data_IF_024526391992
#
_entry.id   IF_024526391992
#
_cell.length_a   1.000
_cell.length_b   1.000
_cell.length_c   1.000
_cell.angle_alpha   90.00
_cell.angle_beta   90.00
_cell.angle_gamma   90.00
#
_symmetry.space_group_name_H-M   'P 1'
#
loop_
_entity.id
_entity.type
_entity.pdbx_description
1 polymer ?
#
# COMPACT_ATOMS: atom_id res chain seq x y z
N UNK A 1 -6.28 -12.50 -14.03
CA UNK A 1 -5.25 -12.58 -12.76
C UNK A 1 -5.16 -11.21 -12.53
N UNK A 2 -4.25 -10.82 -11.05
CA UNK A 2 -4.23 -9.94 -10.62
C UNK A 2 -2.87 -9.67 -9.78
N UNK A 3 -1.81 -9.07 -9.96
CA UNK A 3 -0.60 -8.86 -9.50
C UNK A 3 -0.73 -7.50 -8.36
N UNK A 4 -0.27 -7.81 -7.43
CA UNK A 4 0.07 -7.02 -5.90
C UNK A 4 1.39 -7.22 -5.73
N UNK A 5 2.07 -5.70 -5.92
CA UNK A 5 3.57 -5.82 -5.13
C UNK A 5 3.57 -5.45 -3.85
N UNK A 6 5.09 -5.73 -3.30
CA UNK A 6 5.46 -5.33 -2.08
C UNK A 6 5.97 -3.96 -1.97
N UNK A 7 6.71 -3.99 -0.87
CA UNK A 7 7.57 -2.96 -0.84
C UNK A 7 8.37 -2.32 -1.65
N UNK A 8 8.84 -1.08 -2.11
CA UNK A 8 9.64 -0.80 -3.59
C UNK A 8 9.23 -1.93 -4.74
N UNK A 9 8.03 -2.42 -4.71
CA UNK A 9 7.58 -3.36 -5.55
C UNK A 9 6.80 -2.39 -6.94
N UNK A 10 6.76 -1.00 -6.86
CA UNK A 10 6.33 -0.98 -8.29
C UNK A 10 7.17 0.91 -8.60
N UNK A 11 7.03 0.77 -9.83
CA UNK A 11 7.52 2.81 -10.18
C UNK A 11 6.70 3.64 -9.20
N UNK A 12 7.88 5.05 -9.32
CA UNK A 12 7.12 6.16 -8.46
C UNK A 12 7.60 7.26 -9.75
N UNK A 13 6.79 8.16 -9.87
CA UNK A 13 7.03 9.35 -10.58
C UNK A 13 7.05 10.47 -9.98
N UNK A 14 8.27 11.47 -9.97
CA UNK A 14 7.65 12.92 -9.05
C UNK A 14 7.35 13.72 -10.07
N UNK A 15 7.15 14.89 -9.80
CA UNK A 15 6.85 16.42 -10.76
C UNK A 15 7.50 17.00 -9.31
N UNK A 16 8.41 18.53 -9.46
CA UNK A 16 8.84 19.41 -8.62
C UNK A 16 8.04 20.56 -9.01
N UNK A 17 7.40 21.28 -8.38
CA UNK A 17 6.50 22.47 -8.81
C UNK A 17 7.43 23.23 -8.12
N UNK A 18 8.10 23.49 -7.52
CA UNK A 18 8.51 24.53 -6.44
C UNK A 18 9.22 24.55 -4.89
N UNK A 19 10.23 23.62 -4.87
CA UNK A 19 10.71 23.19 -3.41
C UNK A 19 11.14 24.56 -2.85
N UNK A 20 10.36 25.04 -1.79
CA UNK A 20 11.13 26.20 -0.80
C UNK A 20 12.43 25.72 -0.64
N UNK A 21 12.99 24.70 0.05
CA UNK A 21 14.16 24.25 0.12
C UNK A 21 14.38 23.12 -0.37
N UNK A 22 16.16 23.20 -0.58
CA UNK A 22 16.37 21.78 -1.04
C UNK A 22 17.80 21.64 -0.12
N UNK A 23 17.75 20.11 -0.13
CA UNK A 23 19.44 19.88 1.19
C UNK A 23 21.20 20.19 0.45
N UNK A 24 20.74 20.57 -0.83
CA UNK A 24 22.14 20.92 -1.69
C UNK A 24 21.70 21.75 -2.60
N UNK A 25 22.88 22.82 -2.90
CA UNK A 25 22.23 23.86 -4.07
C UNK A 25 21.98 23.23 -5.59
N UNK A 26 22.81 22.53 -5.65
CA UNK A 26 22.42 21.81 -7.01
C UNK A 26 21.62 20.95 -7.22
N UNK A 27 20.59 20.67 -6.34
CA UNK A 27 19.01 19.89 -6.21
C UNK A 27 18.43 20.87 -7.10
N UNK A 28 17.66 19.95 -7.80
CA UNK A 28 16.48 20.82 -8.30
C UNK A 28 15.11 21.22 -7.39
N UNK A 29 14.96 22.53 -7.95
CA UNK A 29 13.32 23.29 -7.29
C UNK A 29 12.18 22.33 -8.04
N UNK A 30 12.53 23.04 -9.08
CA UNK A 30 11.33 22.28 -10.26
C UNK A 30 11.22 21.42 -11.19
N UNK A 31 10.45 20.73 -11.79
CA UNK A 31 10.77 19.54 -13.16
C UNK A 31 9.39 20.31 -13.93
N UNK A 32 10.39 20.36 -15.21
CA UNK A 32 9.00 20.21 -16.36
C UNK A 32 7.68 19.41 -16.17
N UNK A 33 8.86 18.09 -16.48
CA UNK A 33 7.81 17.20 -16.50
C UNK A 33 7.92 16.31 -15.43
N UNK A 34 6.69 15.00 -15.33
CA UNK A 34 7.27 13.82 -14.33
C UNK A 34 8.28 13.05 -14.49
N UNK A 35 8.88 12.97 -13.82
CA UNK A 35 10.51 12.08 -14.38
C UNK A 35 10.48 10.79 -13.15
N UNK A 36 10.96 9.78 -13.49
CA UNK A 36 11.32 8.92 -12.92
C UNK A 36 11.78 8.52 -11.74
N UNK A 37 11.13 8.74 -10.48
CA UNK A 37 11.07 8.61 -8.98
C UNK A 37 12.31 7.28 -8.46
N UNK A 38 11.52 6.18 -9.20
CA UNK A 38 11.67 5.11 -8.60
C UNK A 38 11.36 3.98 -9.47
N UNK A 39 12.54 3.03 -10.36
CA UNK A 39 13.77 3.00 -9.89
C UNK A 39 14.66 3.53 -10.94
N UNK A 40 15.52 4.53 -10.91
CA UNK A 40 16.07 5.47 -11.87
C UNK A 40 17.40 5.11 -11.17
N UNK A 41 18.78 4.57 -11.36
CA UNK A 41 20.23 4.04 -10.99
C UNK A 41 20.52 5.47 -10.93
N UNK A 42 20.57 6.67 -11.20
CA UNK A 42 21.06 7.66 -12.03
C UNK A 42 21.04 8.50 -10.84
N UNK A 43 19.69 8.35 -10.28
CA UNK A 43 19.48 8.82 -8.49
C UNK A 43 20.22 8.32 -7.86
N UNK A 44 20.88 7.65 -7.79
CA UNK A 44 21.50 7.01 -7.04
C UNK A 44 23.58 7.41 -6.74
N UNK A 45 23.79 8.03 -7.68
CA UNK A 45 25.08 8.46 -7.82
C UNK A 45 25.62 9.21 -6.71
N UNK A 46 26.79 9.40 -6.13
CA UNK A 46 26.92 10.53 -5.31
C UNK A 46 26.58 11.35 -5.48
N UNK A 47 26.19 13.03 -4.60
CA UNK A 47 25.82 14.17 -4.52
C UNK A 47 24.55 14.18 -4.84
N UNK A 48 24.13 13.40 -5.71
CA UNK A 48 22.34 13.24 -6.60
C UNK A 48 21.26 12.54 -4.78
N UNK A 49 22.25 11.38 -4.57
CA UNK A 49 21.35 10.69 -3.78
C UNK A 49 20.63 11.03 -2.73
N UNK A 50 21.04 12.52 -2.46
CA UNK A 50 20.80 13.43 -1.32
C UNK A 50 19.54 14.26 -1.98
N UNK A 51 19.52 14.74 -3.02
CA UNK A 51 18.30 15.15 -3.78
C UNK A 51 17.55 14.23 -3.78
N UNK A 52 17.71 13.03 -4.19
CA UNK A 52 16.71 11.50 -4.57
C UNK A 52 15.81 11.59 -2.89
N UNK A 53 16.54 10.90 -1.85
CA UNK A 53 15.87 10.89 -0.78
C UNK A 53 15.17 11.97 -0.20
N UNK A 54 15.91 13.18 -0.21
CA UNK A 54 15.24 14.09 -0.01
C UNK A 54 13.24 14.38 -1.11
N UNK A 55 13.33 14.03 -2.10
CA UNK A 55 12.23 13.90 -3.42
C UNK A 55 11.36 12.48 -2.54
N UNK A 56 11.96 11.49 -1.94
CA UNK A 56 11.15 10.24 -1.42
C UNK A 56 10.60 10.37 -0.52
N UNK A 57 11.06 11.15 0.74
CA UNK A 57 10.66 11.28 2.04
C UNK A 57 8.56 11.98 2.21
N UNK A 58 8.42 11.57 3.17
CA UNK A 58 7.31 11.76 3.27
C UNK A 58 7.17 12.90 4.65
N UNK A 59 6.07 14.18 4.09
CA UNK A 59 6.00 14.65 5.48
C UNK A 59 4.78 14.21 6.41
N UNK A 60 4.70 13.62 7.54
CA UNK A 60 4.10 13.42 8.55
C UNK A 60 3.08 14.24 9.26
N UNK A 61 2.31 14.66 9.78
CA UNK A 61 1.45 15.27 10.86
C UNK A 61 1.04 14.84 11.61
N UNK A 62 1.27 14.35 13.18
CA UNK A 62 0.64 13.44 14.39
C UNK A 62 -0.28 14.28 14.80
N UNK A 63 -1.03 15.43 14.29
CA UNK A 63 -2.35 16.02 14.96
C UNK A 63 -3.02 15.30 13.64
N UNK A 64 -3.16 15.09 12.68
CA UNK A 64 -3.98 14.18 12.01
C UNK A 64 -4.14 12.74 11.54
N UNK A 65 -2.82 12.21 12.03
CA UNK A 65 -2.12 10.97 11.76
C UNK A 65 -2.06 10.63 10.01
N UNK A 66 -1.42 11.61 9.20
CA UNK A 66 -1.46 11.27 8.01
C UNK A 66 -0.08 11.98 7.38
N UNK A 67 -0.34 11.37 5.98
CA UNK A 67 1.26 11.45 5.08
C UNK A 67 0.82 12.76 4.23
N UNK A 68 1.68 13.60 3.90
CA UNK A 68 1.91 14.24 2.62
C UNK A 68 2.72 14.19 1.94
N UNK A 69 3.13 14.26 1.13
CA UNK A 69 4.39 14.58 -0.18
C UNK A 69 5.04 15.59 0.53
N UNK A 70 6.62 15.58 0.35
CA UNK A 70 7.00 16.40 0.74
C UNK A 70 6.82 18.26 -0.30
N UNK A 71 7.00 19.00 0.94
CA UNK A 71 6.23 20.76 0.01
C UNK A 71 7.20 20.60 -1.49
N UNK A 72 6.12 21.33 -2.36
CA UNK A 72 6.67 21.39 -3.78
C UNK A 72 7.07 20.25 -4.38
N UNK A 73 6.98 18.75 -4.20
CA UNK A 73 6.82 17.36 -4.49
C UNK A 73 5.52 17.36 -5.03
N UNK A 74 5.04 16.47 -6.08
CA UNK A 74 4.25 15.64 -6.35
C UNK A 74 4.17 14.54 -6.89
N UNK A 75 3.94 13.35 -5.90
CA UNK A 75 4.33 12.19 -6.54
C UNK A 75 3.17 11.03 -7.26
N UNK A 76 3.73 10.27 -8.31
CA UNK A 76 2.05 9.72 -8.56
C UNK A 76 2.86 7.85 -9.02
N UNK A 77 2.01 6.75 -8.92
CA UNK A 77 2.22 6.05 -9.17
C UNK A 77 1.64 5.33 -10.86
N UNK A 78 2.68 5.07 -11.80
CA UNK A 78 1.99 5.00 -12.98
C UNK A 78 1.53 3.32 -13.36
N UNK A 79 0.83 3.00 -14.27
CA UNK A 79 0.78 1.52 -14.91
C UNK A 79 -0.38 1.39 -14.11
N UNK A 80 -1.21 1.58 -13.47
CA UNK A 80 -2.84 0.96 -12.99
C UNK A 80 -3.61 0.19 -13.69
N UNK A 81 -3.27 -1.34 -13.68
CA UNK A 81 -4.22 -2.03 -14.63
C UNK A 81 -3.26 -2.07 -15.59
N UNK A 82 -2.21 -2.11 -15.81
CA UNK A 82 -1.30 -2.67 -16.54
C UNK A 82 0.13 -3.56 -16.01
N UNK A 83 0.68 -4.14 -16.68
CA UNK A 83 1.32 -5.27 -16.08
C UNK A 83 3.21 -4.48 -15.91
N UNK A 84 3.56 -3.59 -16.80
CA UNK A 84 4.85 -3.15 -17.06
C UNK A 84 5.41 -2.40 -15.96
N UNK A 85 5.08 -1.84 -15.01
CA UNK A 85 5.74 -1.21 -13.81
C UNK A 85 5.65 -1.60 -12.59
N UNK A 86 5.08 -3.13 -12.69
CA UNK A 86 5.16 -4.02 -11.40
C UNK A 86 6.41 -5.57 -12.25
N UNK A 87 6.51 -5.34 -13.68
CA UNK A 87 7.17 -6.08 -14.02
C UNK A 87 8.87 -5.88 -13.91
N UNK A 88 8.81 -4.40 -14.28
CA UNK A 88 10.21 -3.95 -14.49
C UNK A 88 10.05 -2.20 -13.83
N UNK A 89 10.92 -2.93 -12.86
CA UNK A 89 10.92 -1.07 -11.91
C UNK A 89 11.79 -0.05 -12.79
N UNK A 90 13.04 -0.30 -13.45
CA UNK A 90 14.11 0.40 -13.95
C UNK A 90 12.96 0.54 -15.62
N UNK A 91 13.07 1.80 -16.17
CA UNK A 91 12.23 2.03 -17.54
C UNK A 91 13.82 1.44 -18.68
N UNK A 92 15.05 1.58 -18.23
CA UNK A 92 15.90 0.94 -18.71
C UNK A 92 15.72 -0.59 -19.01
N UNK A 93 15.15 -1.28 -17.86
CA UNK A 93 14.92 -2.78 -17.87
C UNK A 93 16.64 -3.42 -17.41
N UNK A 94 17.13 -2.77 -16.97
CA UNK A 94 18.55 -3.47 -16.04
C UNK A 94 18.01 -4.57 -15.26
N UNK A 95 18.90 -5.31 -14.76
CA UNK A 95 18.23 -6.61 -14.11
C UNK A 95 17.65 -5.91 -12.72
N UNK A 96 18.52 -5.09 -12.22
CA UNK A 96 18.22 -4.72 -10.87
C UNK A 96 17.06 -4.43 -10.52
N UNK A 97 16.09 -4.26 -11.68
CA UNK A 97 14.56 -3.44 -12.40
C UNK A 97 13.85 -4.91 -12.11
N UNK A 98 14.22 -5.92 -12.36
CA UNK A 98 13.46 -7.48 -12.65
C UNK A 98 12.82 -7.56 -11.38
N UNK A 99 11.73 -7.28 -11.56
CA UNK A 99 10.38 -8.05 -10.33
C UNK A 99 8.84 -9.21 -10.50
N UNK A 100 8.34 -8.48 -11.20
CA UNK A 100 7.52 -9.46 -11.52
C UNK A 100 7.31 -10.15 -12.83
N UNK A 101 8.54 -9.69 -13.94
CA UNK A 101 8.82 -10.29 -15.11
C UNK A 101 9.01 -11.63 -14.88
N UNK A 102 9.22 -12.06 -14.41
CA UNK A 102 9.43 -13.74 -14.67
C UNK A 102 8.09 -14.66 -14.51
N UNK A 103 7.47 -14.16 -13.50
CA UNK A 103 6.22 -14.59 -13.49
C UNK A 103 4.66 -14.34 -14.69
N UNK A 104 5.18 -12.97 -14.80
CA UNK A 104 4.37 -12.43 -16.03
C UNK A 104 4.80 -13.67 -17.60
N UNK A 105 6.29 -13.71 -17.77
CA UNK A 105 6.49 -14.16 -18.70
C UNK A 105 6.50 -15.33 -18.68
N UNK A 106 6.19 -16.48 -17.69
CA UNK A 106 5.93 -17.98 -17.90
C UNK A 106 4.09 -17.85 -17.74
N UNK A 107 3.13 -17.02 -17.66
CA UNK A 107 2.31 -17.17 -17.86
C UNK A 107 1.62 -16.84 -19.34
N UNK A 108 2.46 -15.73 -20.05
CA UNK A 108 2.24 -15.09 -21.67
C UNK A 108 1.76 -16.38 -22.33
N UNK A 109 2.71 -17.27 -22.19
CA UNK A 109 2.83 -18.39 -22.99
C UNK A 109 1.66 -19.65 -23.24
N UNK A 110 0.95 -19.44 -21.58
CA UNK A 110 -0.54 -20.11 -21.37
C UNK A 110 -1.07 -19.35 -21.65
N UNK A 111 -1.32 -18.52 -22.19
CA UNK A 111 -2.33 -18.00 -23.12
C UNK A 111 -2.84 -16.45 -22.35
N UNK A 112 -2.12 -15.91 -21.44
CA UNK A 112 -2.72 -14.86 -20.46
C UNK A 112 -2.15 -13.78 -21.09
N UNK A 113 -2.84 -12.21 -20.85
CA UNK A 113 -2.32 -11.29 -22.19
C UNK A 113 -2.24 -10.28 -21.10
N UNK A 114 -1.38 -9.76 -20.93
CA UNK A 114 -0.69 -8.30 -20.65
C UNK A 114 -2.22 -7.13 -20.51
N UNK A 115 -2.08 -6.48 -19.78
CA UNK A 115 -3.23 -5.47 -19.79
C UNK A 115 -4.79 -5.73 -19.91
N UNK A 116 -4.99 -6.93 -19.90
CA UNK A 116 -6.07 -7.79 -20.17
C UNK A 116 -6.59 -8.64 -19.27
N UNK A 117 -5.75 -10.30 -18.98
CA UNK A 117 -6.21 -11.24 -18.36
C UNK A 117 -5.41 -11.22 -17.27
N UNK A 118 -4.46 -10.48 -17.06
CA UNK A 118 -2.93 -10.34 -16.38
C UNK A 118 -3.01 -8.57 -16.23
N UNK A 119 -3.04 -8.29 -14.92
CA UNK A 119 -3.22 -6.96 -14.80
C UNK A 119 -2.08 -7.00 -13.73
N UNK A 120 -1.69 -5.44 -13.39
CA UNK A 120 -0.69 -4.96 -11.92
C UNK A 120 -1.91 -4.05 -11.27
N UNK A 121 -1.59 -3.70 -10.23
CA UNK A 121 -2.31 -2.99 -9.28
C UNK A 121 -0.91 -2.49 -8.54
N UNK A 122 -0.32 -1.40 -9.21
CA UNK A 122 1.01 -0.95 -8.71
C UNK A 122 0.14 0.34 -7.70
N UNK A 123 0.90 0.62 -6.08
CA UNK A 123 0.54 1.37 -4.91
C UNK A 123 1.69 2.25 -4.38
N UNK A 124 1.59 3.32 -4.17
CA UNK A 124 2.66 4.19 -3.18
C UNK A 124 3.00 3.46 -2.05
N UNK A 125 3.65 2.93 -2.05
CA UNK A 125 4.78 1.50 -1.18
C UNK A 125 5.03 2.26 0.02
N UNK A 126 5.36 3.39 -0.21
CA UNK A 126 5.91 4.25 0.97
C UNK A 126 4.57 4.58 2.12
N UNK A 127 3.53 4.89 2.14
CA UNK A 127 2.10 4.81 2.64
C UNK A 127 1.78 3.03 2.94
N UNK A 128 1.17 3.62 4.76
CA UNK A 128 0.68 2.30 5.16
C UNK A 128 -1.70 2.63 4.58
N UNK A 129 -2.22 1.12 4.95
CA UNK A 129 -3.37 1.82 4.80
C UNK A 129 -3.45 2.36 6.08
N UNK A 130 -4.50 3.50 5.79
CA UNK A 130 -5.39 4.54 6.98
C UNK A 130 -6.51 3.56 7.16
N UNK A 131 -7.03 4.23 8.41
CA UNK A 131 -8.54 3.42 8.73
C UNK A 131 -9.50 4.34 7.86
N UNK A 132 -10.45 3.48 7.24
CA UNK A 132 -11.38 3.81 6.28
C UNK A 132 -12.73 4.09 6.87
N UNK A 133 -12.75 5.17 6.99
CA UNK A 133 -14.09 5.63 7.86
C UNK A 133 -15.54 5.78 6.63
N UNK A 134 -15.43 5.94 5.41
CA UNK A 134 -16.50 5.98 4.49
C UNK A 134 -17.89 5.29 4.09
N UNK A 135 -17.04 3.97 4.78
CA UNK A 135 -18.45 3.01 3.93
C UNK A 135 -19.50 2.95 4.45
N UNK A 136 -20.06 3.73 5.31
CA UNK A 136 -21.88 4.08 5.53
C UNK A 136 -22.20 4.95 4.44
N UNK A 137 -21.97 5.53 3.86
CA UNK A 137 -22.71 6.69 3.32
C UNK A 137 -22.26 6.30 1.88
N UNK A 138 -21.40 5.57 1.55
CA UNK A 138 -21.16 5.53 -0.54
C UNK A 138 -22.55 3.76 -0.36
N UNK A 139 -22.85 3.17 0.91
CA UNK A 139 -23.91 2.09 0.79
C UNK A 139 -24.95 2.85 0.98
N UNK A 140 -24.91 3.70 1.89
CA UNK A 140 -26.56 4.34 2.06
C UNK A 140 -27.06 4.66 0.26
N UNK A 141 -26.25 5.79 -0.01
CA UNK A 141 -26.34 6.08 -1.54
C UNK A 141 -26.77 5.15 -2.95
N UNK A 142 -25.32 3.74 -2.72
CA UNK A 142 -26.09 3.15 -3.70
C UNK A 142 -27.07 1.92 -3.43
N UNK A 143 -27.27 2.44 -2.37
CA UNK A 143 -29.06 0.85 -1.73
C UNK A 143 -30.27 1.80 -2.29
N UNK A 144 -29.85 2.99 -1.76
CA UNK A 144 -31.09 4.15 -2.10
C UNK A 144 -31.29 4.47 -3.75
N UNK A 145 -30.37 3.94 -4.52
CA UNK A 145 -30.44 4.38 -5.97
C UNK A 145 -31.38 2.53 -6.64
N UNK A 146 -31.18 1.56 -6.01
CA UNK A 146 -31.92 0.53 -5.36
C UNK A 146 -33.25 0.60 -5.12
N UNK A 147 -33.38 1.19 -4.00
CA UNK A 147 -34.75 1.44 -2.97
C UNK A 147 -35.69 2.32 -4.24
N UNK A 148 -35.49 3.59 -4.64
CA UNK A 148 -35.85 4.07 -5.64
C UNK A 148 -36.42 3.53 -6.79
N UNK A 149 -35.45 2.27 -7.44
CA UNK A 149 -36.01 1.58 -8.45
C UNK A 149 -36.92 0.80 -8.67
N UNK A 150 -37.28 -0.06 -7.45
CA UNK A 150 -37.93 -0.78 -6.51
C UNK A 150 -39.49 -0.19 -6.32
N UNK A 151 -39.20 1.36 -5.97
CA UNK A 151 -40.89 1.93 -5.42
C UNK A 151 -41.38 2.69 -6.82
N UNK A 152 -40.81 2.62 -8.05
CA UNK A 152 -41.86 3.10 -9.71
C UNK A 152 -42.10 1.83 -10.13
N UNK A 153 -43.69 1.46 -9.29
CA UNK A 153 -44.73 0.70 -9.90
C UNK A 153 -45.44 2.05 -10.65
N UNK A 154 -45.31 2.77 -11.67
CA UNK A 154 -46.31 4.00 -12.28
C UNK A 154 -47.48 3.46 -12.85
N UNK A 155 -48.33 3.65 -12.39
CA UNK A 155 -49.91 3.37 -12.69
C UNK A 155 -50.42 4.91 -13.22
N UNK A 156 -50.76 5.80 -14.43
CA UNK A 156 -51.25 6.64 -14.45
C UNK A 156 -51.26 7.16 -16.44
N UNK A 157 -51.59 8.01 -16.69
CA UNK A 157 -51.58 8.30 -17.93
C UNK A 157 -50.68 9.19 -18.39
N UNK A 158 -50.34 9.31 -19.77
CA UNK A 158 -48.81 9.55 -20.06
C UNK A 158 -48.23 10.81 -20.27
N UNK A 159 -49.19 11.95 -19.71
CA UNK A 159 -48.84 13.11 -19.91
C UNK A 159 -48.74 13.59 -18.05
N UNK A 160 -48.84 12.78 -17.07
CA UNK A 160 -48.86 12.98 -16.24
C UNK A 160 -47.24 12.48 -15.54
N UNK A 161 -46.89 11.06 -16.01
CA UNK A 161 -45.79 10.97 -16.08
C UNK A 161 -44.98 11.05 -16.55
N UNK A 162 -44.73 12.26 -17.49
CA UNK A 162 -43.67 13.04 -18.22
C UNK A 162 -43.25 14.14 -16.82
N UNK A 163 -44.17 14.87 -16.34
CA UNK A 163 -44.33 15.74 -15.70
C UNK A 163 -44.04 15.25 -13.83
N UNK A 164 -44.59 14.16 -13.67
CA UNK A 164 -43.67 13.54 -12.66
C UNK A 164 -42.27 13.05 -12.26
N UNK A 165 -42.14 12.38 -13.77
CA UNK A 165 -40.62 12.16 -14.03
C UNK A 165 -39.85 12.95 -14.32
N UNK A 166 -39.70 14.30 -14.56
CA UNK A 166 -38.59 15.69 -14.67
C UNK A 166 -38.82 16.00 -13.16
N UNK A 167 -39.64 16.42 -11.88
CA UNK A 167 -39.41 16.69 -10.91
C UNK A 167 -38.97 15.34 -9.79
N UNK A 168 -38.99 14.47 -10.23
CA UNK A 168 -38.03 13.36 -9.58
C UNK A 168 -36.80 13.48 -9.82
N UNK A 169 -36.45 13.53 -10.96
CA UNK A 169 -35.06 14.13 -11.64
C UNK A 169 -34.15 15.01 -10.98
N UNK A 170 -35.19 16.57 -11.22
CA UNK A 170 -34.31 17.41 -10.39
C UNK A 170 -34.26 17.70 -9.11
N UNK A 171 -35.35 16.93 -8.04
CA UNK A 171 -35.07 16.98 -7.04
C UNK A 171 -33.68 15.46 -6.66
N UNK A 172 -34.05 14.41 -7.60
CA UNK A 172 -32.48 13.68 -7.35
C UNK A 172 -31.07 14.57 -7.32
N UNK A 173 -31.21 15.30 -8.43
CA UNK A 173 -30.23 15.72 -8.85
C UNK A 173 -29.52 17.22 -8.26
N UNK A 174 -30.11 17.99 -7.41
CA UNK A 174 -30.32 18.50 -6.35
C UNK A 174 -29.69 17.91 -5.06
N UNK A 175 -30.64 17.01 -4.54
CA UNK A 175 -29.60 16.65 -3.45
C UNK A 175 -28.97 15.38 -3.77
N UNK A 176 -28.25 14.83 -4.66
CA UNK A 176 -27.03 14.61 -4.99
C UNK A 176 -25.92 15.85 -5.30
N UNK A 177 -26.24 17.00 -5.89
CA UNK A 177 -25.15 18.15 -5.58
C UNK A 177 -25.24 18.38 -4.19
N UNK A 178 -26.42 18.39 -3.38
CA UNK A 178 -26.03 18.41 -1.70
C UNK A 178 -25.34 17.37 -1.11
N UNK A 179 -25.35 16.31 -1.86
CA UNK A 179 -25.18 14.87 -0.62
C UNK A 179 -23.26 15.26 -1.51
N UNK A 180 -22.82 15.73 -2.72
CA UNK A 180 -21.62 15.65 -3.53
C UNK A 180 -20.88 16.73 -2.74
N UNK A 181 -21.55 17.94 -2.68
CA UNK A 181 -20.56 19.33 -2.14
C UNK A 181 -20.58 18.99 -0.48
N UNK A 182 -21.53 18.26 0.15
CA UNK A 182 -20.99 17.98 2.01
C UNK A 182 -20.11 17.15 1.99
N UNK A 183 -20.32 15.86 1.13
CA UNK A 183 -19.19 14.70 1.04
C UNK A 183 -17.87 15.23 0.56
N UNK A 184 -17.88 16.44 -0.71
CA UNK A 184 -17.17 16.93 -1.25
C UNK A 184 -16.10 17.62 -0.26
N UNK A 185 -16.63 18.44 1.31
CA UNK A 185 -16.11 19.16 2.28
C UNK A 185 -15.88 18.25 3.02
N UNK A 186 -16.55 17.21 3.56
CA UNK A 186 -16.29 16.57 4.57
C UNK A 186 -15.41 15.76 4.25
N UNK A 187 -14.32 15.26 3.20
CA UNK A 187 -13.48 14.34 2.65
C UNK A 187 -12.28 14.45 3.23
N UNK A 188 -12.41 14.33 4.56
CA UNK A 188 -10.74 14.23 4.73
C UNK A 188 -10.10 12.88 4.25
N UNK A 189 -9.64 13.01 2.85
CA UNK A 189 -8.65 12.07 2.05
C UNK A 189 -8.01 11.23 3.23
N UNK A 190 -8.63 10.14 2.55
CA UNK A 190 -7.41 8.94 3.00
C UNK A 190 -6.79 8.86 2.15
N UNK A 191 -5.10 7.72 2.79
CA UNK A 191 -3.88 7.74 1.90
C UNK A 191 -4.26 6.75 0.34
N UNK A 192 -5.43 5.60 0.91
CA UNK A 192 -5.45 4.37 -0.21
C UNK A 192 -6.92 4.56 -1.06
N UNK A 193 -7.39 5.72 -0.39
CA UNK A 193 -9.36 5.71 -1.08
C UNK A 193 -9.35 5.33 -2.14
N UNK A 194 -8.65 6.12 -3.23
CA UNK A 194 -8.72 6.07 -3.79
C UNK A 194 -8.33 4.95 -4.93
N UNK A 195 -7.19 4.26 -4.98
CA UNK A 195 -6.20 3.10 -4.31
C UNK A 195 -7.29 2.18 -4.37
N UNK A 196 -8.17 2.14 -3.32
CA UNK A 196 -9.00 0.87 -2.96
C UNK A 196 -10.33 0.85 -4.22
N UNK A 197 -10.88 2.17 -4.16
CA UNK A 197 -12.03 2.15 -5.11
C UNK A 197 -11.49 1.85 -6.32
N UNK A 198 -10.22 2.21 -7.11
CA UNK A 198 -9.96 1.51 -7.97
C UNK A 198 -9.59 -0.19 -8.15
N UNK A 199 -9.02 -0.79 -7.13
CA UNK A 199 -8.75 -1.80 -7.06
C UNK A 199 -10.21 -2.48 -7.08
N UNK A 200 -11.44 -2.18 -6.51
CA UNK A 200 -12.73 -3.01 -6.77
C UNK A 200 -12.95 -2.75 -8.32
N UNK A 201 -12.89 -1.34 -8.76
CA UNK A 201 -13.09 -1.31 -10.12
C UNK A 201 -12.12 -2.13 -11.28
N UNK A 202 -11.06 -2.23 -11.08
CA UNK A 202 -10.24 -3.08 -11.20
C UNK A 202 -10.56 -4.55 -11.47
N UNK A 203 -11.18 -5.08 -10.50
CA UNK A 203 -11.22 -6.63 -10.21
C UNK A 203 -12.39 -6.89 -10.55
N UNK A 204 -13.33 -6.05 -10.76
CA UNK A 204 -14.61 -6.06 -11.46
C UNK A 204 -14.56 -5.99 -12.71
N UNK A 205 -14.18 -5.25 -13.69
CA UNK A 205 -13.87 -4.85 -14.90
C UNK A 205 -12.65 -6.13 -15.21
N UNK A 206 -11.92 -7.08 -14.49
CA UNK A 206 -11.23 -8.05 -15.16
C UNK A 206 -12.33 -9.09 -14.93
N UNK A 207 -13.11 -9.39 -13.98
CA UNK A 207 -14.32 -10.18 -14.25
C UNK A 207 -15.09 -10.10 -15.12
N UNK A 208 -15.60 -8.97 -15.67
CA UNK A 208 -16.36 -8.87 -16.86
C UNK A 208 -15.76 -8.69 -18.48
N UNK A 209 -14.51 -8.50 -18.06
CA UNK A 209 -13.43 -9.10 -19.99
C UNK A 209 -13.00 -10.29 -20.13
N UNK A 210 -13.25 -11.26 -18.42
CA UNK A 210 -12.52 -12.64 -18.40
C UNK A 210 -13.92 -13.20 -18.88
N UNK A 211 -14.77 -13.24 -19.51
CA UNK A 211 -16.25 -14.08 -19.28
C UNK A 211 -16.74 -14.45 -18.29
N UNK A 212 -16.54 -13.37 -16.94
CA UNK A 212 -17.33 -13.68 -15.60
C UNK A 212 -16.82 -14.65 -15.05
N UNK A 213 -15.34 -14.85 -15.23
CA UNK A 213 -14.31 -16.06 -14.38
C UNK A 213 -14.08 -15.11 -13.41
N UNK A 214 -13.49 -15.49 -11.46
CA UNK A 214 -13.25 -15.26 -10.90
C UNK A 214 -11.75 -14.49 -10.95
N UNK A 215 -11.33 -13.65 -10.31
CA UNK A 215 -10.17 -13.42 -10.32
C UNK A 215 -9.47 -14.29 -9.42
N UNK A 216 -7.90 -14.64 -9.91
CA UNK A 216 -6.77 -14.84 -8.91
C UNK A 216 -6.24 -13.83 -8.67
N UNK A 217 -5.69 -13.57 -7.11
CA UNK A 217 -4.54 -12.71 -6.90
C UNK A 217 -3.66 -13.28 -6.49
N UNK A 218 -2.79 -12.83 -7.09
CA UNK A 218 -1.35 -12.85 -6.66
C UNK A 218 -0.58 -11.77 -5.50
N UNK A 219 -0.12 -11.64 -4.51
CA UNK A 219 0.50 -11.05 -3.71
C UNK A 219 2.05 -10.84 -3.66
N UNK A 220 3.10 -10.25 -3.32
CA UNK A 220 4.27 -10.33 -2.90
C UNK A 220 4.43 -9.81 -1.50
N UNK A 221 5.30 -9.89 -0.74
CA UNK A 221 5.22 -9.36 0.44
C UNK A 221 4.59 -8.43 1.32
N UNK A 222 4.68 -6.97 1.51
CA UNK A 222 3.60 -6.12 1.80
C UNK A 222 2.46 -5.89 1.25
N UNK A 223 2.49 -6.61 -0.24
CA UNK A 223 1.32 -6.70 -0.97
C UNK A 223 0.07 -7.71 0.08
N UNK A 224 0.50 -9.02 0.59
CA UNK A 224 -0.36 -9.64 1.29
C UNK A 224 -0.91 -9.07 2.30
N UNK A 225 -0.09 -8.17 3.42
CA UNK A 225 -0.88 -7.61 4.72
C UNK A 225 -1.66 -6.74 4.02
N UNK A 226 -1.45 -5.60 3.05
CA UNK A 226 -2.61 -5.13 2.46
C UNK A 226 -4.02 -5.44 2.00
N UNK A 227 -3.71 -6.33 0.88
CA UNK A 227 -4.76 -7.02 0.53
C UNK A 227 -5.72 -7.77 1.72
N UNK A 228 -4.82 -8.20 2.88
CA UNK A 228 -5.98 -8.55 3.75
C UNK A 228 -6.73 -8.24 4.62
N UNK A 229 -5.77 -6.24 4.47
CA UNK A 229 -6.83 -5.37 4.96
C UNK A 229 -7.84 -4.69 4.21
N UNK A 230 -7.85 -4.86 2.40
CA UNK A 230 -9.02 -4.84 2.17
C UNK A 230 -9.76 -6.09 2.18
N UNK A 231 -9.69 -6.96 2.48
CA UNK A 231 -10.59 -8.18 2.37
C UNK A 231 -11.41 -7.97 3.28
N UNK A 232 -10.89 -7.59 5.15
CA UNK A 232 -11.46 -7.70 6.21
C UNK A 232 -12.07 -5.81 6.30
N UNK A 233 -11.59 -5.00 5.79
CA UNK A 233 -11.92 -4.02 5.85
C UNK A 233 -12.89 -3.07 4.82
N UNK A 234 -12.85 -3.66 3.84
CA UNK A 234 -12.99 -2.65 2.55
C UNK A 234 -14.07 -3.47 1.49
N UNK A 235 -13.76 -4.99 1.56
CA UNK A 235 -15.32 -5.60 0.68
C UNK A 235 -16.01 -6.15 1.50
N UNK A 236 -17.10 -6.22 1.38
CA UNK A 236 -18.16 -7.59 1.79
C UNK A 236 -17.98 -9.19 0.81
N UNK A 237 -18.19 -10.00 2.14
CA UNK A 237 -18.16 -11.27 2.12
C UNK A 237 -18.55 -12.15 0.70
N UNK A 238 -19.88 -11.14 0.31
CA UNK A 238 -21.11 -11.50 -0.80
C UNK A 238 -20.04 -11.69 -2.25
N UNK A 239 -18.96 -9.64 -1.65
CA UNK A 239 -18.24 -9.53 -2.62
C UNK A 239 -16.94 -10.36 -3.31
N UNK A 240 -16.13 -11.06 -2.64
CA UNK A 240 -15.48 -11.43 -2.30
C UNK A 240 -16.05 -12.99 -3.05
N UNK A 241 -16.77 -13.52 -2.60
CA UNK A 241 -17.65 -14.97 -2.77
C UNK A 241 -17.75 -14.57 -4.39
N UNK A 242 -18.41 -13.84 -5.34
CA UNK A 242 -18.69 -13.40 -6.59
C UNK A 242 -17.01 -12.81 -7.57
N UNK A 243 -16.16 -12.01 -6.62
CA UNK A 243 -15.48 -11.56 -7.95
C UNK A 243 -13.58 -12.13 -7.79
N UNK A 244 -13.62 -12.80 -6.27
CA UNK A 244 -12.50 -13.70 -5.78
C UNK A 244 -12.38 -15.14 -6.05
N UNK A 245 -11.28 -15.60 -6.52
CA UNK A 245 -11.02 -17.00 -7.00
C UNK A 245 -10.35 -17.35 -5.58
N UNK A 246 -9.37 -17.18 -6.20
CA UNK A 246 -7.76 -17.28 -4.57
C UNK A 246 -6.91 -16.20 -4.83
N UNK A 247 -6.53 -16.24 -2.99
CA UNK A 247 -5.42 -15.43 -3.33
C UNK A 247 -4.14 -16.41 -3.21
N UNK A 248 -3.10 -16.34 -4.20
CA UNK A 248 -1.44 -16.89 -3.84
C UNK A 248 -0.90 -16.25 -3.28
N UNK A 249 -0.40 -16.22 -1.83
CA UNK A 249 0.53 -15.27 -1.12
C UNK A 249 2.22 -15.66 -1.50
N UNK A 250 3.08 -14.73 -1.64
CA UNK A 250 4.25 -14.92 -2.06
C UNK A 250 5.27 -14.03 -1.37
N UNK A 251 5.86 -14.87 -0.30
CA UNK A 251 6.47 -14.54 1.00
C UNK A 251 5.72 -13.30 1.68
N UNK A 252 4.62 -13.17 2.25
CA UNK A 252 3.73 -12.73 3.24
C UNK A 252 4.33 -11.76 4.33
N UNK A 253 4.69 -10.67 4.50
CA UNK A 253 5.01 -10.22 5.79
C UNK A 253 3.69 -9.92 6.65
N UNK A 254 3.25 -10.85 7.28
CA UNK A 254 1.99 -11.01 7.60
C UNK A 254 2.10 -10.60 9.25
N UNK A 255 3.32 -10.82 9.78
CA UNK A 255 3.46 -10.73 11.12
C UNK A 255 4.24 -9.36 11.31
N UNK A 256 4.51 -8.98 10.37
CA UNK A 256 5.44 -7.59 10.41
C UNK A 256 7.52 -8.39 10.24
N UNK A 257 8.28 -7.72 9.99
CA UNK A 257 9.63 -8.23 10.11
C UNK A 257 10.70 -7.26 10.75
N UNK A 258 11.22 -8.13 11.73
CA UNK A 258 12.40 -7.80 12.65
C UNK A 258 13.59 -6.47 11.89
N UNK A 259 13.72 -6.89 10.02
CA UNK A 259 14.42 -6.03 9.47
C UNK A 259 14.06 -4.44 9.26
N UNK A 260 12.84 -4.06 10.11
CA UNK A 260 12.22 -3.15 10.14
C UNK A 260 12.35 -2.14 11.67
N UNK A 261 12.65 -3.23 12.28
CA UNK A 261 13.76 -2.62 13.58
C UNK A 261 14.89 -1.87 13.48
N UNK A 262 15.75 -2.95 12.50
CA UNK A 262 17.46 -2.13 12.07
C UNK A 262 17.02 -1.08 11.33
N UNK A 263 15.64 -1.11 10.15
CA UNK A 263 15.67 0.19 9.73
C UNK A 263 15.67 1.37 10.41
N UNK A 264 14.70 1.34 11.38
CA UNK A 264 14.48 2.27 12.25
C UNK A 264 15.67 2.91 13.38
N UNK A 265 16.30 2.14 13.51
CA UNK A 265 17.57 2.38 14.57
C UNK A 265 18.60 2.44 13.73
N UNK A 266 18.87 1.94 12.44
CA UNK A 266 20.37 1.92 11.76
C UNK A 266 20.32 2.53 10.56
N UNK A 267 19.61 2.62 9.69
CA UNK A 267 19.02 3.10 8.11
C UNK A 267 19.20 1.61 7.39
N UNK A 268 19.15 0.73 8.39
CA UNK A 268 20.34 -0.77 7.62
C UNK A 268 18.80 -1.23 6.77
N UNK A 269 18.45 -1.21 6.02
CA UNK A 269 17.37 -1.92 5.25
C UNK A 269 17.52 -1.62 3.98
N UNK A 270 18.24 -2.06 2.98
CA UNK A 270 18.17 -2.26 1.63
C UNK A 270 17.93 -3.87 1.18
N UNK A 271 16.40 -4.25 1.54
CA UNK A 271 15.90 -4.77 1.03
C UNK A 271 15.17 -5.34 -0.75
N UNK A 272 15.82 -3.66 -1.05
CA UNK A 272 15.52 -3.68 -2.70
C UNK A 272 16.80 -4.07 -3.61
N UNK A 273 17.54 -5.29 -2.63
CA UNK A 273 18.75 -5.60 -3.64
C UNK A 273 20.09 -4.73 -4.13
N UNK A 274 20.18 -3.51 -3.07
CA UNK A 274 20.86 -2.65 -3.43
C UNK A 274 22.07 -2.38 -2.35
N UNK A 275 22.40 -3.77 -2.26
CA UNK A 275 23.96 -3.90 -1.27
C UNK A 275 24.76 -3.58 -2.20
N UNK A 276 25.24 -3.38 -3.62
CA UNK A 276 25.82 -3.08 -4.18
C UNK A 276 26.42 -1.69 -4.40
N UNK A 277 25.05 -0.64 -3.39
CA UNK A 277 25.52 0.61 -3.82
C UNK A 277 25.82 1.13 -2.47
N UNK A 278 26.00 0.25 -0.86
CA UNK A 278 26.27 0.43 0.16
C UNK A 278 27.18 1.34 0.41
N UNK A 279 28.41 1.32 -0.45
CA UNK A 279 29.55 2.19 -0.35
C UNK A 279 29.21 3.39 -0.94
N UNK A 280 28.09 4.11 -1.63
CA UNK A 280 27.60 5.04 -1.94
C UNK A 280 26.50 5.88 -1.69
N UNK A 281 25.97 5.27 -0.38
CA UNK A 281 24.45 5.24 -0.01
C UNK A 281 24.58 6.19 1.83
N UNK A 282 24.90 6.98 1.96
CA UNK A 282 25.22 7.55 3.36
C UNK A 282 23.76 7.17 4.27
N UNK A 283 24.21 6.13 5.42
CA UNK A 283 23.15 5.35 5.64
C UNK A 283 22.36 6.45 6.93
N UNK A 284 22.55 7.50 7.38
CA UNK A 284 21.75 8.75 7.98
C UNK A 284 21.06 9.21 6.76
N UNK A 285 21.28 9.37 5.40
CA UNK A 285 20.29 9.91 4.41
C UNK A 285 19.20 9.29 4.20
N UNK A 286 19.10 8.22 3.82
CA UNK A 286 18.58 6.83 3.49
C UNK A 286 17.52 6.84 4.98
N UNK A 287 18.44 6.58 5.96
CA UNK A 287 17.36 6.15 7.18
C UNK A 287 16.35 7.50 7.70
N UNK A 288 17.09 8.75 7.23
CA UNK A 288 15.75 9.80 7.46
C UNK A 288 14.59 9.66 6.33
N UNK A 289 14.80 9.34 5.10
CA UNK A 289 14.09 8.84 4.15
C UNK A 289 12.64 7.71 4.37
N UNK A 290 13.34 6.51 4.96
CA UNK A 290 12.84 4.95 5.46
C UNK A 290 12.04 5.33 6.90
N UNK A 291 12.41 5.75 7.34
CA UNK A 291 11.38 6.33 8.31
C UNK A 291 10.45 7.16 8.36
N UNK A 292 10.78 8.13 7.52
CA UNK A 292 9.24 8.89 6.77
C UNK A 292 8.13 8.33 6.20
N UNK A 293 8.38 6.79 5.96
CA UNK A 293 7.45 5.94 5.32
C UNK A 293 6.77 5.28 6.23
N UNK A 294 5.31 5.89 6.63
CA UNK A 294 4.38 4.72 7.10
C UNK A 294 4.16 3.58 6.85
N UNK A 295 4.67 2.92 5.90
CA UNK A 295 5.03 1.77 5.14
C UNK A 295 5.92 0.71 6.37
N UNK A 296 6.98 1.57 6.41
CA UNK A 296 7.78 0.80 7.27
C UNK A 296 7.27 0.55 8.90
N UNK A 297 6.22 1.30 9.43
CA UNK A 297 5.75 1.84 10.81
C UNK A 297 4.81 0.20 10.53
N UNK A 298 3.84 0.08 9.67
CA UNK A 298 2.99 -0.86 9.42
C UNK A 298 3.81 -2.47 9.37
N UNK A 299 4.82 -2.62 8.95
CA UNK A 299 5.52 -3.57 8.64
C UNK A 299 6.21 -4.34 9.90
N UNK A 300 6.32 -3.25 10.96
CA UNK A 300 6.42 -3.12 12.15
C UNK A 300 6.15 -4.50 13.03
N UNK A 301 7.17 -5.23 13.51
CA UNK A 301 6.69 -6.98 14.38
C UNK A 301 5.17 -6.35 14.88
N UNK A 302 4.39 -7.64 14.86
CA UNK A 302 3.02 -7.47 15.45
C UNK A 302 2.71 -8.44 16.53
N UNK A 303 2.42 -7.88 17.42
CA UNK A 303 1.43 -8.63 18.72
C UNK A 303 0.71 -10.01 18.53
N UNK A 304 0.29 -10.23 16.97
CA UNK A 304 -0.21 -11.55 16.89
C UNK A 304 0.95 -12.47 16.40
N UNK A 305 2.33 -12.40 16.73
CA UNK A 305 3.27 -13.49 16.10
C UNK A 305 4.27 -13.24 17.01
N UNK A 306 4.55 -11.92 17.13
CA UNK A 306 6.07 -11.52 17.87
C UNK A 306 5.69 -11.60 19.70
N UNK A 307 4.59 -12.04 20.30
CA UNK A 307 4.15 -11.86 21.66
C UNK A 307 4.68 -13.21 22.34
N UNK A 308 4.80 -13.17 23.61
CA UNK A 308 5.56 -14.29 24.61
C UNK A 308 4.51 -15.01 24.67
N UNK A 309 3.05 -15.20 24.41
CA UNK A 309 2.00 -16.25 24.72
C UNK A 309 1.86 -16.95 23.84
N UNK A 310 1.94 -17.91 23.52
CA UNK A 310 1.44 -19.60 23.05
C UNK A 310 1.72 -19.59 21.93
N UNK A 311 2.54 -20.71 21.82
CA UNK A 311 3.44 -21.81 20.54
C UNK A 311 1.79 -22.38 19.58
N UNK A 312 1.86 -21.52 18.44
CA UNK A 312 0.84 -22.17 17.33
C UNK A 312 1.32 -23.77 17.22
N UNK A 313 1.11 -24.87 16.55
CA UNK A 313 1.60 -25.79 16.70
C UNK A 313 2.69 -25.98 15.45
N UNK A 314 2.51 -24.56 14.67
CA UNK A 314 3.51 -24.65 13.07
C UNK A 314 4.59 -23.84 13.25
N UNK A 315 4.97 -23.87 14.34
CA UNK A 315 6.31 -23.01 13.98
C UNK A 315 7.61 -23.56 15.10
N UNK A 316 7.88 -24.51 14.09
CA UNK A 316 8.59 -25.63 15.23
C UNK A 316 10.43 -25.12 14.72
N UNK A 317 10.90 -23.93 14.60
CA UNK A 317 12.11 -23.31 14.19
C UNK A 317 12.18 -22.56 14.89
N UNK A 318 11.90 -21.90 16.03
CA UNK A 318 12.14 -20.27 16.55
C UNK A 318 12.34 -20.09 18.19
N UNK A 319 13.61 -19.66 18.45
CA UNK A 319 13.61 -19.46 20.24
C UNK A 319 13.01 -18.38 20.08
N UNK A 320 11.78 -18.12 20.71
CA UNK A 320 11.25 -17.30 21.78
C UNK A 320 11.55 -16.04 21.46
N UNK A 321 11.01 -15.31 20.28
CA UNK A 321 11.30 -13.64 20.22
C UNK A 321 10.61 -12.66 20.90
N UNK A 322 10.68 -12.39 22.05
CA UNK A 322 10.52 -11.41 22.99
C UNK A 322 11.60 -10.14 22.55
N UNK A 323 12.59 -10.48 22.35
CA UNK A 323 13.41 -8.95 22.16
C UNK A 323 13.67 -9.09 20.51
N UNK A 324 13.05 -7.59 20.37
CA UNK A 324 13.26 -7.13 18.68
C UNK A 324 14.83 -6.79 18.38
N UNK A 325 15.04 -5.72 19.44
CA UNK A 325 16.61 -5.03 19.47
C UNK A 325 17.05 -5.01 21.23
N UNK A 326 18.39 -5.20 21.14
CA UNK A 326 19.59 -5.30 22.22
C UNK A 326 20.27 -4.37 22.14
N UNK A 327 20.54 -3.08 23.11
CA UNK A 327 22.03 -2.34 23.44
C UNK A 327 22.52 -2.44 24.61
N UNK A 328 23.40 -3.31 24.90
CA UNK A 328 23.86 -3.19 26.08
C UNK A 328 23.24 -4.35 26.84
N UNK A 329 22.96 -3.60 28.03
CA UNK A 329 21.81 -4.12 29.08
C UNK A 329 20.13 -4.06 28.37
N UNK A 330 20.36 -2.91 27.81
CA UNK A 330 18.79 -3.38 27.79
C UNK A 330 18.20 -3.52 26.69
N UNK A 331 16.61 -4.30 26.50
CA UNK A 331 16.51 -5.34 25.38
C UNK A 331 14.90 -4.09 25.26
N UNK A 332 15.01 -4.06 24.04
CA UNK A 332 13.52 -3.73 23.40
C UNK A 332 12.46 -4.92 23.24
N UNK A 333 11.40 -4.71 23.25
CA UNK A 333 10.29 -5.85 23.33
C UNK A 333 8.91 -5.24 22.40
N UNK A 334 8.19 -5.82 22.14
CA UNK A 334 6.80 -5.09 21.84
C UNK A 334 5.92 -4.34 22.93
N UNK A 335 6.74 -4.32 23.81
CA UNK A 335 6.37 -3.95 25.58
C UNK A 335 6.68 -2.69 25.74
N UNK A 336 8.24 -2.60 24.99
CA UNK A 336 8.58 -0.72 25.17
C UNK A 336 8.58 -0.26 23.97
N UNK A 337 7.94 -0.20 23.28
CA UNK A 337 8.12 0.54 21.42
C UNK A 337 8.25 1.53 21.70
N UNK A 338 7.52 2.42 22.83
CA UNK A 338 7.65 4.22 23.12
C UNK A 338 9.31 4.67 23.01
N UNK A 339 9.89 3.67 24.34
CA UNK A 339 11.00 3.89 24.93
C UNK A 339 12.01 3.61 23.90
N UNK A 340 11.74 2.71 22.90
CA UNK A 340 12.62 2.40 21.37
C UNK A 340 12.89 4.10 20.43
N UNK A 341 11.52 4.27 20.26
CA UNK A 341 11.68 5.21 19.45
C UNK A 341 11.94 6.81 19.86
N UNK A 342 12.22 7.01 21.00
CA UNK A 342 12.66 8.12 22.00
C UNK A 342 14.17 7.57 22.30
N UNK A 343 14.78 6.62 22.43
CA UNK A 343 16.37 6.42 22.53
C UNK A 343 16.64 7.05 21.11
N UNK A 344 15.84 6.24 19.99
CA UNK A 344 16.44 6.14 18.51
C UNK A 344 16.65 8.01 17.91
N UNK A 345 16.02 8.85 18.59
CA UNK A 345 15.72 10.38 18.45
C UNK A 345 14.39 10.12 17.84
N UNK A 346 13.62 9.73 17.58
CA UNK A 346 12.54 9.37 16.02
C UNK A 346 11.48 9.39 17.16
N UNK A 347 10.89 10.58 17.84
CA UNK A 347 9.22 10.67 18.45
C UNK A 347 8.34 10.43 17.37
N UNK A 348 8.46 10.71 16.38
CA UNK A 348 7.40 10.53 15.21
C UNK A 348 6.90 9.08 15.07
N UNK A 349 8.23 8.30 14.57
CA UNK A 349 8.15 7.10 14.45
C UNK A 349 7.18 6.42 15.65
N UNK A 350 6.42 6.41 16.46
CA UNK A 350 5.50 6.06 17.79
C UNK A 350 4.54 6.01 17.23
N UNK A 351 4.36 7.89 16.80
CA UNK A 351 3.06 7.90 16.48
C UNK A 351 2.80 7.28 15.10
N UNK A 352 3.68 7.69 14.35
CA UNK A 352 3.19 6.27 12.93
C UNK A 352 2.99 4.74 13.29
N UNK A 353 3.60 4.38 14.21
CA UNK A 353 3.44 2.82 14.58
C UNK A 353 2.13 2.90 15.47
N UNK A 354 1.47 3.47 16.33
CA UNK A 354 0.36 3.33 16.92
C UNK A 354 -0.86 3.79 15.75
N UNK A 355 -0.54 4.28 14.66
CA UNK A 355 -2.10 4.39 13.68
C UNK A 355 -1.84 3.27 12.64
N UNK A 356 -0.55 2.52 12.85
CA UNK A 356 -0.48 1.81 11.42
C UNK A 356 -0.32 0.19 12.31
N UNK A 357 0.44 -0.14 13.69
CA UNK A 357 0.33 -1.32 14.07
C UNK A 357 -0.70 -2.07 14.26
N UNK A 358 -2.10 -2.01 14.39
CA UNK A 358 -2.97 -2.26 14.55
C UNK A 358 -3.95 -2.69 13.67
N UNK A 359 -3.72 -2.44 12.27
CA UNK A 359 -4.47 -2.15 11.19
C UNK A 359 -5.18 -3.48 10.93
N UNK A 360 -3.99 -4.52 11.22
CA UNK A 360 -4.45 -5.73 10.65
C UNK A 360 -5.34 -6.58 12.11
N UNK A 361 -5.88 -6.12 12.91
CA UNK A 361 -6.48 -6.63 14.26
C UNK A 361 -5.97 -7.46 14.43
N UNK A 362 -6.54 -9.02 14.70
CA UNK A 362 -6.35 -10.38 15.28
C UNK A 362 -5.85 -11.49 14.32
N UNK A 363 -5.72 -10.74 12.69
CA UNK A 363 -5.43 -11.54 11.76
C UNK A 363 -6.73 -12.35 11.19
N UNK A 364 -7.91 -11.93 11.47
CA UNK A 364 -9.02 -12.62 10.98
C UNK A 364 -8.63 -13.36 9.57
N UNK A 365 -9.16 -14.35 9.34
CA UNK A 365 -8.88 -15.45 7.85
C UNK A 365 -9.50 -14.13 6.82
N UNK A 366 -8.79 -13.97 5.80
CA UNK A 366 -9.44 -13.42 4.88
C UNK A 366 -10.94 -13.76 4.09
N UNK A 367 -11.22 -15.29 4.40
CA UNK A 367 -12.19 -15.84 3.98
C UNK A 367 -12.41 -15.71 2.57
N UNK A 368 -11.16 -16.39 1.34
CA UNK A 368 -11.28 -16.58 0.25
C UNK A 368 -9.91 -17.57 0.31
N UNK A 369 -10.26 -18.85 -0.35
CA UNK A 369 -9.26 -19.71 -0.58
C UNK A 369 -7.70 -19.11 -0.85
N UNK A 370 -6.85 -19.45 0.13
CA UNK A 370 -5.62 -18.86 0.36
C UNK A 370 -4.34 -20.27 -0.33
N UNK A 371 -3.53 -19.78 -1.08
CA UNK A 371 -2.15 -20.41 -1.07
C UNK A 371 -1.24 -19.87 -0.86
N UNK A 372 0.07 -20.79 0.06
CA UNK A 372 0.84 -19.74 0.38
C UNK A 372 2.31 -20.52 -0.43
N UNK A 373 3.22 -19.53 -0.53
CA UNK A 373 4.69 -19.19 -1.13
C UNK A 373 5.16 -19.18 -0.32
N UNK A 374 6.31 -19.19 0.72
CA UNK A 374 7.01 -18.83 1.98
C UNK A 374 8.83 -19.84 1.49
N UNK A 375 9.71 -19.20 2.14
CA UNK A 375 10.76 -19.58 1.95
C UNK A 375 11.33 -19.98 2.94
N UNK A 376 11.43 -21.30 3.67
CA UNK A 376 12.18 -22.29 4.74
C UNK A 376 13.49 -22.48 5.27
N UNK A 377 14.28 -21.84 4.33
CA UNK A 377 15.46 -22.53 4.44
C UNK A 377 16.80 -21.27 4.13
N UNK A 378 16.03 -20.04 4.22
CA UNK A 378 17.63 -19.11 4.28
C UNK A 378 17.61 -18.53 5.67
N UNK A 379 18.91 -18.17 5.99
CA UNK A 379 19.66 -17.35 6.80
C UNK A 379 18.36 -16.15 7.45
N UNK A 380 18.00 -16.08 8.15
CA UNK A 380 17.02 -14.84 8.41
C UNK A 380 17.77 -14.32 9.59
N UNK A 381 18.04 -12.16 9.66
CA UNK A 381 18.48 -12.10 10.26
C UNK A 381 17.59 -12.47 11.71
N UNK A 382 17.93 -12.96 12.69
CA UNK A 382 17.06 -13.34 13.50
C UNK A 382 17.36 -13.00 15.00
N UNK A 383 18.88 -11.91 15.12
CA UNK A 383 18.72 -11.05 16.28
C UNK A 383 20.08 -10.44 16.31
N UNK A 384 20.63 -8.93 15.83
CA UNK A 384 21.71 -8.55 16.01
C UNK A 384 21.37 -7.81 17.19
N UNK A 385 22.73 -7.59 18.15
CA UNK A 385 23.45 -6.61 18.50
C UNK A 385 23.04 -5.61 18.17
N UNK A 386 22.50 -4.22 18.32
CA UNK A 386 22.54 -2.44 17.31
C UNK A 386 23.60 -1.98 17.67
#
# INVERSE_FOLDING_TARGET
MQGLPGDGGAQLQAKLTGKPEVVHYWCAKKSDDFFDLWLNLELFLPGVIGCWADNMKLAYNTTTNRTSDMPGVIIRVPGFGNTSTVEWLDNSKRSEGRYFTDIVEALVPLGYRRGKSIVGAPLDWRRAPSMFFIFENFKIWTNRQKLHRYDLNMKGNRSELATQGRRIKCRLFREWLRFSLITMILVARDEYETYYANLIQLIEDLYRYNGRRKVLVIAHSMGNPVMLYFYNNIVSQAWKDKFIHSHVSVAGAWGGALQIVRLFASGEHLGYNMNHYRILLPPSTLRDMQRSFTSSAFLFPSYNVWNDSEVGPLLLLHPKYSVLAAVGDKNYTLKNVEEFFNDIRYEVGFSQYQNTAHLLGKFSAPKVEVRYVFISALYVVEKRTI
#
